data_IF_512285942921
#
_entry.id   IF_512285942921
#
_cell.length_a   1.000
_cell.length_b   1.000
_cell.length_c   1.000
_cell.angle_alpha   90.00
_cell.angle_beta   90.00
_cell.angle_gamma   90.00
#
_symmetry.space_group_name_H-M   'P 1'
#
loop_
_entity.id
_entity.type
_entity.pdbx_description
1 polymer ?
#
# COMPACT_ATOMS: atom_id res chain seq x y z
N UNK A 1 43.23 -66.28 -16.89
CA UNK A 1 41.85 -65.28 -17.94
C UNK A 1 40.85 -65.49 -16.98
N UNK A 2 40.52 -63.92 -16.12
CA UNK A 2 39.48 -64.03 -15.10
C UNK A 2 39.11 -62.36 -15.20
N UNK A 3 38.04 -62.15 -15.26
CA UNK A 3 36.88 -61.28 -15.56
C UNK A 3 37.16 -59.84 -14.69
N UNK A 4 37.12 -59.26 -15.94
CA UNK A 4 36.90 -57.49 -15.44
C UNK A 4 36.09 -56.92 -16.12
N UNK A 5 35.20 -57.46 -16.95
CA UNK A 5 33.44 -56.90 -17.62
C UNK A 5 32.88 -56.62 -16.66
N UNK A 6 32.47 -57.32 -15.50
CA UNK A 6 31.59 -57.25 -14.55
C UNK A 6 31.52 -55.91 -13.83
N UNK A 7 32.53 -55.67 -13.30
CA UNK A 7 32.86 -54.41 -12.40
C UNK A 7 32.71 -52.79 -13.10
N UNK A 8 32.93 -52.82 -14.67
CA UNK A 8 32.10 -51.77 -15.40
C UNK A 8 30.96 -51.53 -15.39
N UNK A 9 30.15 -52.31 -15.67
CA UNK A 9 29.05 -52.48 -15.73
C UNK A 9 28.05 -51.71 -14.41
N UNK A 10 28.52 -52.44 -13.19
CA UNK A 10 27.75 -51.80 -12.35
C UNK A 10 28.28 -50.47 -11.85
N UNK A 11 29.62 -49.95 -12.10
CA UNK A 11 29.76 -48.74 -11.68
C UNK A 11 29.00 -47.69 -12.49
N UNK A 12 28.77 -47.97 -14.20
CA UNK A 12 28.06 -47.20 -15.19
C UNK A 12 26.23 -47.07 -14.47
N UNK A 13 25.87 -47.97 -14.41
CA UNK A 13 24.76 -48.29 -13.58
C UNK A 13 24.07 -47.62 -12.53
N UNK A 14 25.25 -47.77 -11.46
CA UNK A 14 25.20 -46.61 -10.22
C UNK A 14 25.26 -45.38 -10.29
N UNK A 15 26.02 -44.84 -11.34
CA UNK A 15 26.33 -43.24 -11.58
C UNK A 15 24.74 -42.63 -12.63
N UNK A 16 24.34 -43.42 -13.23
CA UNK A 16 22.96 -43.10 -14.02
C UNK A 16 21.85 -42.89 -13.04
N UNK A 17 21.75 -43.70 -11.95
CA UNK A 17 20.88 -44.00 -10.80
C UNK A 17 20.94 -42.49 -9.76
N UNK A 18 21.98 -42.38 -9.63
CA UNK A 18 22.15 -41.75 -9.01
C UNK A 18 22.24 -40.20 -9.62
N UNK A 19 22.78 -40.03 -10.73
CA UNK A 19 21.91 -38.32 -11.49
C UNK A 19 20.78 -38.63 -11.43
N UNK A 20 19.38 -39.70 -11.82
CA UNK A 20 18.23 -39.80 -12.19
C UNK A 20 18.00 -39.03 -10.44
N UNK A 21 18.79 -39.77 -9.58
CA UNK A 21 17.57 -39.42 -8.27
C UNK A 21 17.85 -38.21 -7.66
N UNK A 22 19.12 -37.47 -8.13
CA UNK A 22 19.33 -36.04 -7.61
C UNK A 22 18.64 -34.82 -8.68
N UNK A 23 18.31 -35.59 -9.90
CA UNK A 23 17.21 -34.72 -10.45
C UNK A 23 15.97 -34.49 -10.06
N UNK A 24 16.12 -35.93 -9.73
CA UNK A 24 14.17 -35.97 -8.73
C UNK A 24 14.04 -35.21 -7.15
N UNK A 25 14.69 -34.92 -6.86
CA UNK A 25 15.39 -33.96 -5.48
C UNK A 25 15.43 -33.09 -5.66
N UNK A 26 15.74 -32.13 -6.63
CA UNK A 26 15.93 -31.07 -7.03
C UNK A 26 14.10 -30.51 -7.80
N UNK A 27 13.68 -31.66 -8.74
CA UNK A 27 12.69 -30.94 -9.12
C UNK A 27 11.08 -31.12 -8.16
N UNK A 28 11.28 -32.07 -6.73
CA UNK A 28 10.28 -32.04 -5.56
C UNK A 28 10.69 -30.47 -5.23
N UNK A 29 11.54 -29.78 -4.82
CA UNK A 29 12.38 -28.68 -3.75
C UNK A 29 12.07 -27.45 -5.14
N UNK A 30 11.47 -27.29 -6.52
CA UNK A 30 11.16 -26.50 -7.15
C UNK A 30 9.53 -26.43 -7.30
N UNK A 31 8.81 -27.75 -7.10
CA UNK A 31 7.60 -27.95 -6.76
C UNK A 31 6.92 -27.32 -6.38
N UNK A 32 7.61 -27.40 -5.13
CA UNK A 32 7.08 -26.97 -3.87
C UNK A 32 7.22 -25.08 -3.64
N UNK A 33 7.34 -24.32 -4.64
CA UNK A 33 8.04 -22.94 -4.95
C UNK A 33 6.18 -22.50 -5.66
N UNK A 34 5.29 -23.69 -6.11
CA UNK A 34 4.06 -23.19 -6.83
C UNK A 34 3.48 -22.42 -6.26
N UNK A 35 3.80 -21.13 -5.30
CA UNK A 35 2.57 -20.41 -4.82
C UNK A 35 1.42 -20.52 -5.12
N UNK A 36 0.07 -20.18 -4.28
CA UNK A 36 -1.49 -21.07 -5.24
C UNK A 36 -1.58 -19.69 -6.10
N UNK A 37 -1.64 -20.46 -7.37
CA UNK A 37 -1.54 -18.93 -8.58
C UNK A 37 -2.98 -18.03 -8.47
N UNK A 38 -4.23 -18.08 -7.76
CA UNK A 38 -5.57 -17.38 -7.59
C UNK A 38 -5.28 -16.43 -6.22
N UNK A 39 -5.61 -15.26 -6.48
CA UNK A 39 -5.73 -14.73 -5.61
C UNK A 39 -6.80 -15.22 -4.40
N UNK A 40 -7.08 -14.92 -3.21
CA UNK A 40 -7.32 -15.30 -2.20
C UNK A 40 -8.29 -14.23 -2.06
N UNK A 41 -9.99 -14.34 -2.00
CA UNK A 41 -10.63 -13.70 -1.76
C UNK A 41 -12.03 -14.32 0.17
N UNK A 42 -11.13 -13.59 0.80
CA UNK A 42 -11.28 -13.21 2.03
C UNK A 42 -12.02 -11.86 2.65
N UNK A 43 -13.91 -11.82 2.50
CA UNK A 43 -14.31 -10.76 3.17
C UNK A 43 -14.57 -10.50 4.38
N UNK A 44 -13.34 -10.50 5.12
CA UNK A 44 -14.63 -10.08 6.52
C UNK A 44 -15.26 -8.14 6.30
N UNK A 45 -16.85 -8.66 6.81
CA UNK A 45 -17.22 -7.67 5.94
C UNK A 45 -18.51 -7.21 7.44
N UNK A 46 -17.66 -6.27 8.27
CA UNK A 46 -18.21 -5.54 9.37
C UNK A 46 -19.93 -5.33 8.95
N UNK A 47 -20.68 -5.80 10.16
CA UNK A 47 -21.97 -5.55 9.90
C UNK A 47 -22.49 -4.00 9.55
N UNK A 48 -22.85 -3.41 8.69
CA UNK A 48 -23.69 -2.14 8.83
C UNK A 48 -24.47 -1.92 9.82
N UNK A 49 -25.13 -2.38 10.25
CA UNK A 49 -26.16 -2.23 11.71
C UNK A 49 -25.59 -1.33 12.74
N UNK A 50 -24.74 -0.72 12.45
CA UNK A 50 -23.91 0.53 13.34
C UNK A 50 -25.26 0.53 14.56
N UNK A 51 -25.38 0.45 15.69
CA UNK A 51 -26.60 0.73 16.92
C UNK A 51 -26.21 2.27 16.99
N UNK A 52 -27.15 3.10 16.83
CA UNK A 52 -27.21 4.48 17.56
C UNK A 52 -27.12 4.23 18.97
N UNK A 53 -25.37 4.68 19.21
CA UNK A 53 -26.07 4.59 20.96
C UNK A 53 -25.61 5.94 20.62
N UNK A 54 -26.38 6.76 22.18
CA UNK A 54 -25.74 8.25 22.43
C UNK A 54 -24.91 8.62 23.33
N UNK A 55 -24.15 9.26 22.78
CA UNK A 55 -22.39 9.47 22.73
C UNK A 55 -21.52 8.47 21.69
N UNK A 56 -21.65 8.55 21.14
CA UNK A 56 -20.88 8.12 20.18
C UNK A 56 -20.15 9.45 19.33
N UNK A 57 -19.15 9.62 18.93
CA UNK A 57 -18.32 10.92 18.08
C UNK A 57 -19.19 10.78 17.21
N UNK A 58 -19.28 11.46 16.22
CA UNK A 58 -19.63 12.22 15.12
C UNK A 58 -18.73 11.64 13.86
N UNK A 59 -19.39 10.91 12.92
CA UNK A 59 -18.99 10.46 11.63
C UNK A 59 -18.14 11.61 11.25
N UNK A 60 -16.58 11.77 10.99
CA UNK A 60 -15.90 12.35 10.46
C UNK A 60 -15.79 11.91 8.76
N UNK A 61 -15.70 13.16 7.84
CA UNK A 61 -15.40 13.13 6.67
C UNK A 61 -14.05 12.17 6.44
N UNK A 62 -14.12 10.88 5.47
CA UNK A 62 -13.07 10.30 5.19
C UNK A 62 -12.28 10.14 4.26
N UNK A 63 -10.94 9.69 3.73
CA UNK A 63 -11.04 9.69 2.19
C UNK A 63 -11.73 8.64 1.23
N UNK A 64 -11.66 9.29 0.13
CA UNK A 64 -12.61 8.43 -0.66
C UNK A 64 -11.68 7.44 -1.08
N UNK A 65 -12.84 6.33 -2.52
CA UNK A 65 -11.92 5.16 -2.65
C UNK A 65 -11.28 5.26 -3.75
N UNK A 66 -9.67 6.03 -3.46
CA UNK A 66 -8.86 5.74 -4.18
C UNK A 66 -8.26 4.65 -5.37
N UNK A 67 -8.52 3.03 -4.23
CA UNK A 67 -7.89 2.01 -4.85
C UNK A 67 -9.26 1.23 -4.50
N UNK A 68 -9.57 0.71 -5.95
CA UNK A 68 -10.99 -0.34 -5.68
C UNK A 68 -10.72 -1.70 -5.76
N UNK A 69 -11.20 -2.39 -4.91
CA UNK A 69 -11.20 -3.78 -4.57
C UNK A 69 -10.57 -4.70 -5.64
N UNK A 70 -10.77 -4.53 -7.02
CA UNK A 70 -10.56 -5.18 -8.21
C UNK A 70 -8.98 -4.78 -8.46
N UNK A 71 -8.12 -3.68 -7.81
CA UNK A 71 -7.24 -2.98 -8.07
C UNK A 71 -6.02 -3.93 -6.74
N UNK A 72 -6.67 -4.81 -6.19
CA UNK A 72 -6.05 -5.30 -5.44
C UNK A 72 -6.12 -6.77 -5.12
N UNK A 73 -4.90 -7.31 -5.47
CA UNK A 73 -4.87 -9.01 -5.55
C UNK A 73 -4.20 -9.46 -3.88
N UNK A 74 -4.58 -10.40 -3.43
CA UNK A 74 -4.56 -10.95 -2.09
C UNK A 74 -4.20 -12.19 -2.53
N UNK A 75 -1.99 -12.68 -1.97
CA UNK A 75 -1.69 -14.38 -2.26
C UNK A 75 -1.46 -14.37 -1.49
N UNK A 76 -1.08 -16.14 -1.19
CA UNK A 76 -0.56 -16.61 0.28
C UNK A 76 0.68 -15.97 0.77
N UNK A 77 1.74 -15.35 -0.09
CA UNK A 77 3.49 -14.59 -0.63
C UNK A 77 2.98 -13.42 -0.37
N UNK A 78 2.14 -12.66 -0.69
CA UNK A 78 2.31 -11.40 -1.43
C UNK A 78 0.68 -10.70 -1.28
N UNK A 79 0.81 -9.17 -1.62
CA UNK A 79 0.10 -7.79 -2.10
C UNK A 79 -0.23 -7.64 -3.06
N UNK A 80 -0.72 -7.89 -4.07
CA UNK A 80 -0.75 -6.73 -5.83
C UNK A 80 -1.40 -5.81 -5.59
N UNK A 81 -0.79 -4.49 -5.57
CA UNK A 81 -1.92 -3.30 -5.91
C UNK A 81 -1.38 -2.32 -7.08
N UNK A 82 -2.32 -2.50 -8.14
CA UNK A 82 -2.39 -1.81 -8.98
C UNK A 82 -2.61 -0.35 -9.43
N UNK A 83 -1.66 0.57 -8.84
CA UNK A 83 -2.01 1.66 -9.21
C UNK A 83 -1.04 2.97 -10.13
N UNK A 84 -1.28 3.59 -10.89
CA UNK A 84 -0.48 4.44 -11.54
C UNK A 84 0.80 5.57 -10.59
N UNK A 85 1.99 5.36 -11.22
CA UNK A 85 3.43 6.00 -10.47
C UNK A 85 3.06 6.24 -8.84
N UNK A 86 3.01 4.82 -8.01
CA UNK A 86 3.30 5.18 -7.00
C UNK A 86 4.45 5.26 -6.25
N UNK A 87 4.65 5.90 -5.61
CA UNK A 87 5.67 6.40 -4.44
C UNK A 87 5.58 5.79 -3.14
N UNK A 88 6.93 5.57 -2.86
CA UNK A 88 6.76 5.42 -1.13
C UNK A 88 6.73 6.32 -0.24
N UNK A 89 6.29 6.36 0.72
CA UNK A 89 6.06 7.95 1.73
C UNK A 89 6.56 7.58 2.88
N UNK A 90 7.33 8.20 3.69
CA UNK A 90 7.79 8.47 5.00
C UNK A 90 7.56 9.43 5.87
N UNK A 91 6.93 8.88 6.91
CA UNK A 91 6.33 10.63 7.73
C UNK A 91 7.54 10.97 8.98
N UNK A 92 7.43 12.29 9.14
CA UNK A 92 8.12 12.39 10.61
C UNK A 92 7.54 12.81 11.65
N UNK A 93 8.15 12.96 12.47
CA UNK A 93 7.41 12.46 14.30
C UNK A 93 7.42 13.98 14.63
N UNK A 94 5.85 14.21 14.12
CA UNK A 94 5.77 16.02 14.27
C UNK A 94 4.32 15.44 14.95
N UNK A 95 4.27 14.71 15.31
CA UNK A 95 2.46 14.27 16.15
C UNK A 95 1.42 14.84 15.59
N UNK A 96 1.40 15.62 14.31
CA UNK A 96 0.06 16.29 13.72
C UNK A 96 -0.89 15.62 13.05
N UNK A 97 -0.64 14.30 12.59
CA UNK A 97 -1.67 13.26 12.21
C UNK A 97 -1.42 12.12 13.12
N UNK A 98 -1.00 12.00 14.15
CA UNK A 98 -1.63 10.91 15.34
C UNK A 98 -3.05 11.46 15.24
N UNK A 99 -3.78 9.93 15.19
CA UNK A 99 -3.04 8.65 15.68
C UNK A 99 -2.75 7.86 14.43
N UNK A 100 -3.37 8.83 13.26
CA UNK A 100 -3.15 7.88 12.30
C UNK A 100 -1.82 7.49 10.96
N UNK A 101 -1.13 8.31 11.59
CA UNK A 101 0.09 8.02 10.71
C UNK A 101 1.52 8.53 11.68
N UNK A 102 2.86 8.32 11.76
CA UNK A 102 3.26 8.71 13.06
C UNK A 102 5.17 8.05 12.17
N UNK A 103 6.05 8.66 12.66
CA UNK A 103 7.59 7.82 12.41
C UNK A 103 7.99 6.43 12.36
N UNK A 104 7.90 5.87 11.37
CA UNK A 104 8.35 4.71 11.24
C UNK A 104 7.10 4.07 10.05
N UNK A 105 6.20 4.46 10.25
CA UNK A 105 4.44 4.47 8.94
C UNK A 105 5.11 4.09 7.54
N UNK A 106 4.94 3.48 6.76
CA UNK A 106 5.64 2.85 5.51
C UNK A 106 3.61 3.84 4.61
N UNK A 107 4.10 4.80 4.11
CA UNK A 107 2.62 5.50 3.02
C UNK A 107 2.71 4.74 1.74
N UNK A 108 1.82 4.85 0.96
CA UNK A 108 1.88 4.63 -0.65
C UNK A 108 0.73 5.75 -0.97
N UNK A 109 1.95 6.63 -1.83
CA UNK A 109 1.24 7.76 -2.22
C UNK A 109 1.16 7.86 -3.61
N UNK A 110 -0.34 8.60 -4.73
CA UNK A 110 -0.23 8.67 -5.89
C UNK A 110 -0.44 9.95 -6.19
N UNK A 111 0.09 10.51 -8.08
CA UNK A 111 -0.83 11.91 -7.96
C UNK A 111 -1.80 11.97 -8.72
N UNK A 112 -2.67 13.09 -7.88
CA UNK A 112 -3.75 13.23 -8.43
C UNK A 112 -3.68 13.92 -9.73
N UNK A 113 -4.71 13.92 -10.58
CA UNK A 113 -4.29 14.07 -12.10
C UNK A 113 -5.00 15.79 -12.08
N UNK A 114 -6.01 15.73 -11.21
CA UNK A 114 -6.61 17.19 -11.19
C UNK A 114 -7.52 17.38 -10.05
N UNK A 115 -7.74 18.46 -9.87
CA UNK A 115 -8.35 19.33 -8.46
C UNK A 115 -10.12 17.94 -8.36
N UNK A 116 -10.93 17.81 -9.11
CA UNK A 116 -12.04 17.10 -8.86
C UNK A 116 -11.75 15.35 -8.63
N UNK A 117 -10.65 15.22 -8.24
CA UNK A 117 -10.31 13.83 -7.68
C UNK A 117 -9.75 14.31 -6.04
N UNK A 118 -9.67 15.63 -5.74
CA UNK A 118 -9.24 15.81 -4.49
C UNK A 118 -10.53 15.97 -3.86
N UNK A 119 -10.58 15.86 -2.69
CA UNK A 119 -12.60 15.37 -1.79
C UNK A 119 -12.12 15.67 -0.34
N UNK A 120 -12.76 16.24 0.14
CA UNK A 120 -12.91 15.94 1.86
C UNK A 120 -12.63 15.17 2.30
N UNK A 121 -11.92 15.45 3.17
CA UNK A 121 -11.61 13.78 4.35
C UNK A 121 -10.26 12.97 3.62
N UNK A 122 -9.65 13.70 2.66
CA UNK A 122 -8.42 13.05 1.77
C UNK A 122 -7.29 13.16 2.30
N UNK A 123 -6.15 13.00 2.77
CA UNK A 123 -4.50 12.64 2.85
C UNK A 123 -4.06 13.67 2.02
N UNK A 124 -3.40 14.78 2.06
CA UNK A 124 -2.60 14.69 0.90
C UNK A 124 -1.23 15.52 1.49
N UNK A 125 -0.20 15.70 0.62
CA UNK A 125 1.37 16.02 0.45
C UNK A 125 1.58 16.84 -0.22
N UNK A 126 1.42 18.39 0.20
CA UNK A 126 1.45 19.91 -0.48
C UNK A 126 2.72 20.44 0.05
N UNK A 127 2.95 21.08 -0.94
CA UNK A 127 4.57 22.51 -0.30
C UNK A 127 3.83 23.36 0.07
N UNK A 128 4.26 23.63 1.47
CA UNK A 128 3.82 24.82 2.12
C UNK A 128 4.68 26.40 1.62
N UNK A 129 3.86 27.05 1.40
CA UNK A 129 4.95 28.24 0.97
C UNK A 129 4.96 28.94 2.29
N UNK A 130 4.02 28.87 3.46
CA UNK A 130 4.25 29.45 4.17
C UNK A 130 5.49 28.75 5.42
N UNK A 131 5.36 27.18 5.58
CA UNK A 131 6.33 26.80 6.30
C UNK A 131 7.57 26.28 5.86
N UNK A 132 7.51 26.51 4.23
CA UNK A 132 8.95 26.28 3.26
C UNK A 132 9.32 24.86 3.39
N UNK A 133 7.94 24.09 3.85
CA UNK A 133 8.21 22.18 4.02
C UNK A 133 6.86 21.94 2.69
N UNK A 134 7.41 20.45 2.97
CA UNK A 134 6.10 19.44 2.45
C UNK A 134 5.22 18.99 3.66
N UNK A 135 4.37 19.14 3.71
CA UNK A 135 3.77 18.76 5.19
C UNK A 135 2.28 17.98 4.58
N UNK A 136 2.18 16.84 4.98
CA UNK A 136 0.76 15.97 4.79
C UNK A 136 -0.19 15.97 5.90
N UNK A 137 -1.65 16.87 5.21
CA UNK A 137 -2.53 16.98 6.16
C UNK A 137 -4.10 16.56 5.55
N UNK A 138 -5.16 16.43 6.26
CA UNK A 138 -6.44 15.62 5.94
C UNK A 138 -6.41 17.17 5.12
N UNK A 139 -7.60 16.85 4.18
CA UNK A 139 -8.36 18.29 3.49
C UNK A 139 -9.90 18.33 4.04
N UNK A 140 -10.07 19.51 4.67
CA UNK A 140 -11.22 20.39 5.48
C UNK A 140 -12.14 20.63 4.91
N UNK A 141 -11.71 21.08 3.69
CA UNK A 141 -12.62 22.42 3.23
C UNK A 141 -12.06 22.20 1.39
N UNK A 142 -12.68 21.78 0.62
CA UNK A 142 -12.26 22.88 -0.59
C UNK A 142 -13.27 23.65 -1.53
N UNK A 143 -12.93 24.74 -2.21
CA UNK A 143 -13.19 25.46 -2.48
C UNK A 143 -12.54 26.08 -4.08
N UNK A 144 -13.24 27.43 -4.47
CA UNK A 144 -12.69 28.57 -5.40
C UNK A 144 -12.48 29.95 -4.92
N UNK A 145 -11.89 30.47 -5.31
CA UNK A 145 -11.64 32.15 -5.26
C UNK A 145 -10.74 32.46 -5.90
N UNK A 146 -10.73 34.09 -6.21
CA UNK A 146 -10.14 35.02 -7.29
C UNK A 146 -8.86 34.50 -8.18
N UNK A 147 -8.24 33.49 -7.07
CA UNK A 147 -7.22 32.73 -7.24
C UNK A 147 -7.15 30.82 -7.72
N UNK A 148 -8.82 31.18 -8.13
CA UNK A 148 -8.57 29.57 -8.65
C UNK A 148 -9.16 28.95 -7.64
N UNK A 149 -9.13 27.07 -7.77
CA UNK A 149 -9.37 25.77 -6.87
C UNK A 149 -8.45 26.63 -5.90
N UNK A 150 -8.88 25.48 -4.45
CA UNK A 150 -8.21 25.93 -3.18
C UNK A 150 -8.57 25.05 -2.07
N UNK A 151 -7.75 24.35 -1.75
CA UNK A 151 -8.43 23.19 -0.37
C UNK A 151 -7.38 23.68 0.94
N UNK A 152 -8.06 23.67 2.05
CA UNK A 152 -7.78 23.60 3.39
C UNK A 152 -7.54 22.39 3.96
N UNK A 153 -6.32 22.22 4.64
CA UNK A 153 -5.83 21.49 5.46
C UNK A 153 -5.64 21.88 6.76
N UNK A 154 -5.77 20.06 7.86
CA UNK A 154 -5.22 19.95 8.85
C UNK A 154 -5.13 18.73 8.93
N UNK A 155 -4.13 19.21 10.66
CA UNK A 155 -3.74 17.76 11.16
C UNK A 155 -4.73 17.06 11.52
N UNK A 156 -4.67 15.86 12.12
CA UNK A 156 -5.73 15.58 12.52
C UNK A 156 -5.61 15.25 13.77
N UNK A 157 -4.24 15.30 14.43
CA UNK A 157 -4.63 15.93 15.96
C UNK A 157 -4.43 17.54 16.28
N UNK A 158 -4.39 18.61 14.99
CA UNK A 158 -4.01 19.87 15.58
C UNK A 158 -5.56 20.23 16.07
N UNK A 159 -5.55 21.33 16.69
CA UNK A 159 -6.93 22.00 16.76
C UNK A 159 -7.46 22.79 16.45
N UNK A 160 -6.52 23.19 15.58
CA UNK A 160 -6.74 23.64 14.39
C UNK A 160 -6.15 23.87 12.94
N UNK A 161 -7.28 24.98 11.72
CA UNK A 161 -6.51 24.45 10.31
C UNK A 161 -5.51 25.17 10.03
N UNK A 162 -4.53 24.19 9.13
CA UNK A 162 -3.28 24.76 8.77
C UNK A 162 -3.95 26.28 7.84
N UNK A 163 -2.72 27.70 7.97
CA UNK A 163 -3.30 28.61 7.94
C UNK A 163 -3.61 29.09 6.32
N UNK A 164 -2.87 28.37 5.61
CA UNK A 164 -2.61 28.43 4.28
C UNK A 164 -3.96 27.49 3.51
N UNK A 165 -4.65 28.95 2.55
CA UNK A 165 -5.13 27.86 1.05
C UNK A 165 -4.32 27.58 -0.34
N UNK A 166 -4.45 26.42 -0.01
CA UNK A 166 -2.94 25.48 -1.09
C UNK A 166 -4.36 25.46 -2.22
N UNK A 167 -3.26 25.81 -3.56
CA UNK A 167 -3.44 25.69 -4.46
C UNK A 167 -2.95 24.77 -4.82
N UNK A 168 -4.13 23.96 -6.51
CA UNK A 168 -3.43 22.48 -7.12
C UNK A 168 -2.16 22.50 -7.17
N UNK A 169 -1.32 23.43 -7.83
CA UNK A 169 0.30 23.28 -7.86
C UNK A 169 0.85 22.94 -6.99
N UNK A 170 0.81 23.27 -5.96
CA UNK A 170 1.30 23.15 -4.49
C UNK A 170 1.16 21.56 -3.95
N UNK A 171 -0.02 21.09 -4.38
CA UNK A 171 -0.40 19.27 -4.34
C UNK A 171 0.67 18.61 -4.70
N UNK A 172 1.30 17.59 -3.80
CA UNK A 172 2.83 16.68 -4.28
C UNK A 172 1.57 15.40 -4.78
N UNK A 173 1.08 14.39 -3.76
CA UNK A 173 0.32 13.31 -3.76
C UNK A 173 -0.75 13.31 -2.73
N UNK A 174 -1.65 11.75 -2.98
CA UNK A 174 -2.09 11.60 -1.76
C UNK A 174 -2.48 10.14 -1.55
N UNK A 175 -2.27 10.57 -0.59
CA UNK A 175 -1.63 8.93 0.32
C UNK A 175 -3.12 8.23 0.57
N UNK A 176 -2.82 6.54 -0.14
CA UNK A 176 -3.65 5.94 -0.75
C UNK A 176 -3.29 4.23 -0.32
N UNK A 177 -2.47 4.49 0.71
CA UNK A 177 -2.34 3.14 2.17
C UNK A 177 -1.34 3.56 2.66
N UNK A 178 -1.85 3.06 4.04
CA UNK A 178 -0.91 3.27 5.35
C UNK A 178 -0.65 1.59 5.40
N UNK A 179 0.98 1.13 5.67
CA UNK A 179 1.09 -0.03 6.52
C UNK A 179 2.05 -0.10 7.67
N UNK A 180 1.60 -0.83 8.43
CA UNK A 180 2.02 -0.67 9.66
C UNK A 180 3.00 -2.35 9.57
#
# INVERSE_FOLDING_TARGET
>A
MKSWGALFIVFSLGLLLGITLSIALVLEDVSSAAATTSPIRIRSQENPNTLIIPGLPLEAESPQDWIQEDQIEVYQDRVIIYVDNPQWARFADSNSMDPLIDEGTNGIEIIPTDTSQISVGDIVSYRSEVADAIIIHRVVETGYDEGGWYARFKGDNNPQMDPEKVRYEQIQRVLVGILY
#
